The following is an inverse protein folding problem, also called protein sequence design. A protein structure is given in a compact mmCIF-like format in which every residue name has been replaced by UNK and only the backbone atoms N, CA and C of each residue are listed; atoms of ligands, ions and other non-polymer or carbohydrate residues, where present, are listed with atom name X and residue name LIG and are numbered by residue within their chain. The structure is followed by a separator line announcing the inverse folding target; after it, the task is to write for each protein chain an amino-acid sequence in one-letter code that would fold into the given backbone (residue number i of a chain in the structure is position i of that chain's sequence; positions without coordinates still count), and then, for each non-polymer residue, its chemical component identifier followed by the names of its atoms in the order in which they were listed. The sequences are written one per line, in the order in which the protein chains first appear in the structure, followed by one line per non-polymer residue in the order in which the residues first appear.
data_IF_030918721079
#
_entry.id   IF_030918721079
#
_cell.length_a   1.000
_cell.length_b   1.000
_cell.length_c   1.000
_cell.angle_alpha   90.00
_cell.angle_beta   90.00
_cell.angle_gamma   90.00
#
_symmetry.space_group_name_H-M   'P 1'
#
loop_
_entity.id
_entity.type
_entity.pdbx_description
1 polymer ?
#
# COMPACT_ATOMS: atom_id res chain seq x y z
N UNK A 1 -1.80 -40.46 7.21
CA UNK A 1 -1.33 -40.88 5.93
C UNK A 1 -2.56 -40.93 4.82
N UNK A 2 -3.38 -39.67 4.90
CA UNK A 2 -4.44 -39.52 3.74
C UNK A 2 -4.12 -38.96 2.14
N UNK A 3 -3.91 -39.28 1.14
CA UNK A 3 -3.38 -38.31 -0.05
C UNK A 3 -4.47 -38.01 -0.66
N UNK A 4 -4.40 -36.33 -0.52
CA UNK A 4 -5.78 -35.52 -1.15
C UNK A 4 -5.17 -35.82 -2.69
N UNK A 5 -6.01 -36.42 -3.45
CA UNK A 5 -5.97 -36.32 -4.91
C UNK A 5 -6.63 -35.81 -5.80
N UNK A 6 -5.91 -34.46 -6.21
CA UNK A 6 -6.54 -33.51 -7.25
C UNK A 6 -7.02 -34.01 -8.39
N UNK A 7 -8.12 -33.90 -9.02
CA UNK A 7 -8.17 -34.16 -10.53
C UNK A 7 -8.18 -33.19 -11.33
N UNK A 8 -7.38 -32.84 -12.38
CA UNK A 8 -7.47 -32.00 -13.14
C UNK A 8 -8.28 -31.96 -13.85
N UNK A 9 -9.35 -30.65 -14.57
CA UNK A 9 -10.88 -31.15 -15.43
C UNK A 9 -9.73 -30.04 -16.45
N UNK A 10 -9.50 -31.02 -17.80
CA UNK A 10 -9.51 -30.89 -19.37
C UNK A 10 -10.41 -30.20 -20.00
N UNK A 11 -10.65 -29.41 -19.57
CA UNK A 11 -11.41 -27.96 -20.75
C UNK A 11 -11.36 -28.14 -22.27
N UNK A 12 -11.67 -28.49 -23.17
CA UNK A 12 -11.70 -29.04 -24.31
C UNK A 12 -12.23 -28.08 -25.25
N UNK A 13 -11.53 -27.33 -26.42
CA UNK A 13 -12.03 -25.83 -26.92
C UNK A 13 -12.69 -26.25 -28.09
N UNK A 14 -13.69 -26.67 -28.61
CA UNK A 14 -14.38 -26.57 -29.62
C UNK A 14 -13.69 -25.33 -31.08
N UNK A 15 -12.86 -25.82 -31.67
CA UNK A 15 -12.50 -25.13 -32.77
C UNK A 15 -13.95 -25.02 -33.59
N UNK A 16 -15.00 -23.78 -34.02
CA UNK A 16 -15.80 -23.80 -35.25
C UNK A 16 -15.23 -23.20 -36.09
N UNK A 17 -14.98 -24.06 -36.93
CA UNK A 17 -14.61 -22.88 -38.48
C UNK A 17 -15.86 -22.46 -39.28
N UNK A 18 -15.79 -21.05 -39.34
CA UNK A 18 -16.51 -20.56 -40.31
C UNK A 18 -16.02 -20.06 -41.77
N UNK A 19 -16.76 -20.22 -42.43
CA UNK A 19 -15.83 -19.81 -44.09
C UNK A 19 -15.63 -18.05 -44.29
N UNK A 20 -14.95 -18.23 -44.91
CA UNK A 20 -14.50 -16.91 -45.94
C UNK A 20 -15.44 -16.37 -47.25
N UNK A 21 -16.04 -15.29 -46.68
CA UNK A 21 -16.30 -14.74 -47.96
C UNK A 21 -15.90 -13.27 -48.02
N UNK A 22 -14.89 -13.15 -49.68
CA UNK A 22 -14.13 -11.86 -49.87
C UNK A 22 -15.30 -10.82 -50.13
N UNK A 23 -15.61 -9.91 -49.29
CA UNK A 23 -15.82 -8.69 -49.79
C UNK A 23 -15.00 -7.57 -50.12
N UNK A 24 -14.61 -7.59 -51.13
CA UNK A 24 -13.56 -6.08 -51.57
C UNK A 24 -14.41 -4.82 -51.63
N UNK A 25 -14.07 -4.23 -50.04
CA UNK A 25 -13.98 -2.65 -50.08
C UNK A 25 -13.06 -1.92 -50.54
N UNK A 26 -13.39 -0.64 -51.64
CA UNK A 26 -12.59 0.07 -51.79
C UNK A 26 -12.14 0.80 -50.67
N UNK A 27 -10.99 0.80 -50.19
CA UNK A 27 -10.45 1.72 -49.09
C UNK A 27 -10.36 3.24 -49.65
N UNK A 28 -10.96 4.02 -49.44
CA UNK A 28 -10.55 5.47 -49.55
C UNK A 28 -9.81 5.96 -48.28
N UNK A 29 -8.44 6.49 -48.38
CA UNK A 29 -7.82 6.66 -47.42
C UNK A 29 -7.92 7.87 -46.46
N UNK A 30 -8.32 7.24 -45.35
CA UNK A 30 -8.24 8.11 -44.24
C UNK A 30 -6.91 8.25 -43.94
N UNK A 31 -6.16 8.88 -44.03
CA UNK A 31 -4.74 9.48 -43.75
C UNK A 31 -4.93 9.63 -42.07
N UNK A 32 -4.27 8.56 -40.81
CA UNK A 32 -4.74 8.86 -39.90
C UNK A 32 -3.74 10.02 -39.48
N UNK A 33 -4.38 11.04 -38.60
CA UNK A 33 -3.37 11.56 -38.07
C UNK A 33 -2.17 11.28 -37.19
N UNK A 34 -1.10 11.87 -38.34
CA UNK A 34 0.26 11.89 -37.36
C UNK A 34 0.27 11.79 -35.89
N UNK A 35 0.45 10.57 -34.82
CA UNK A 35 0.86 10.76 -33.35
C UNK A 35 1.42 11.67 -33.49
N UNK A 36 1.08 12.91 -32.68
CA UNK A 36 2.14 14.11 -31.91
C UNK A 36 3.37 13.44 -31.38
N UNK A 37 4.58 13.20 -31.84
CA UNK A 37 5.87 13.04 -31.51
C UNK A 37 5.82 13.75 -29.86
N UNK A 38 6.15 13.37 -28.57
CA UNK A 38 5.95 13.98 -27.35
C UNK A 38 7.32 14.75 -27.48
N UNK A 39 7.46 16.04 -27.31
CA UNK A 39 8.65 16.82 -27.80
C UNK A 39 9.49 16.27 -26.90
N UNK A 40 10.35 15.69 -26.98
CA UNK A 40 11.73 15.53 -26.56
C UNK A 40 11.85 16.22 -25.20
N UNK A 41 11.68 15.95 -24.02
CA UNK A 41 12.01 16.76 -22.64
C UNK A 41 13.63 16.89 -22.78
N UNK A 42 14.08 17.60 -22.20
CA UNK A 42 16.14 17.91 -21.97
C UNK A 42 15.94 17.01 -20.79
N UNK A 43 15.37 16.01 -20.40
CA UNK A 43 15.84 15.28 -19.53
C UNK A 43 15.52 13.89 -19.74
N UNK A 44 14.97 13.67 -21.49
CA UNK A 44 14.63 12.33 -21.57
C UNK A 44 13.11 12.02 -20.68
N UNK A 45 13.10 10.65 -20.52
CA UNK A 45 12.04 9.87 -20.00
C UNK A 45 12.53 9.12 -18.78
N UNK A 46 11.43 9.12 -17.66
CA UNK A 46 11.52 8.34 -16.65
C UNK A 46 11.94 6.42 -17.02
N UNK A 47 12.49 5.63 -16.21
CA UNK A 47 13.04 4.45 -16.30
C UNK A 47 12.16 3.46 -15.59
N UNK A 48 11.92 2.77 -15.33
CA UNK A 48 11.09 1.39 -14.42
C UNK A 48 12.22 0.89 -13.59
N UNK A 49 12.03 0.85 -12.24
CA UNK A 49 12.83 0.17 -11.98
C UNK A 49 12.42 -1.16 -10.83
N UNK A 50 12.83 -2.40 -11.03
CA UNK A 50 11.48 -3.03 -9.80
C UNK A 50 12.44 -3.78 -9.30
N UNK A 51 13.70 -2.92 -8.41
CA UNK A 51 14.47 -3.50 -7.47
C UNK A 51 14.93 -5.08 -7.50
N UNK A 52 15.47 -5.40 -8.77
CA UNK A 52 15.38 -6.99 -8.78
C UNK A 52 16.41 -7.45 -7.89
N UNK A 53 17.22 -7.01 -7.43
CA UNK A 53 18.19 -7.36 -6.20
C UNK A 53 17.88 -6.94 -4.80
N UNK A 54 16.54 -7.30 -4.49
CA UNK A 54 15.47 -7.74 -3.60
C UNK A 54 15.82 -9.06 -3.49
N UNK A 55 15.88 -9.46 -4.54
CA UNK A 55 16.48 -11.25 -4.10
C UNK A 55 16.96 -11.45 -3.09
N UNK A 56 18.37 -10.73 -2.62
CA UNK A 56 19.47 -10.98 -1.76
C UNK A 56 18.88 -10.87 -0.29
N UNK A 57 17.37 -10.23 -0.08
CA UNK A 57 16.77 -10.08 1.35
C UNK A 57 15.92 -11.03 1.20
N UNK A 58 16.10 -12.17 2.38
CA UNK A 58 15.30 -13.40 2.86
C UNK A 58 14.36 -13.10 3.29
N UNK A 59 13.73 -11.55 3.94
CA UNK A 59 12.73 -11.00 4.16
C UNK A 59 12.57 -9.77 4.58
N UNK A 60 11.68 -8.79 4.37
CA UNK A 60 11.32 -7.57 4.50
C UNK A 60 10.83 -7.25 5.63
N UNK A 61 11.55 -6.44 6.79
CA UNK A 61 10.96 -5.97 7.93
C UNK A 61 10.70 -4.79 8.00
N UNK A 62 9.25 -4.23 8.12
CA UNK A 62 9.62 -2.49 8.74
C UNK A 62 8.88 -2.16 9.51
N UNK A 63 9.23 -0.94 10.72
CA UNK A 63 8.32 -0.50 11.85
C UNK A 63 8.03 0.73 11.27
N UNK A 64 7.04 1.26 11.18
CA UNK A 64 6.19 2.48 10.30
C UNK A 64 5.79 3.46 11.54
N UNK A 65 6.41 4.51 11.53
CA UNK A 65 6.50 5.40 12.75
C UNK A 65 4.94 6.67 12.22
N UNK A 66 4.08 5.92 13.37
CA UNK A 66 2.82 6.91 12.97
C UNK A 66 2.73 8.02 14.13
N UNK A 67 2.71 9.08 13.85
CA UNK A 67 2.76 10.49 14.17
C UNK A 67 1.69 11.92 13.61
N UNK A 68 0.28 11.51 13.53
CA UNK A 68 -0.04 12.23 12.27
C UNK A 68 -0.97 13.39 13.50
N UNK A 69 -1.14 14.73 12.75
CA UNK A 69 -2.01 15.29 13.50
C UNK A 69 -3.48 15.12 12.85
N UNK A 70 -3.34 14.69 12.16
CA UNK A 70 -5.13 14.11 11.95
C UNK A 70 -5.31 12.68 11.67
N UNK A 71 -6.38 12.46 12.41
CA UNK A 71 -6.28 10.84 12.49
C UNK A 71 -6.67 9.96 11.30
N UNK A 72 -7.47 11.13 9.97
CA UNK A 72 -7.89 10.73 9.11
C UNK A 72 -6.73 9.91 7.79
N UNK A 73 -5.48 10.30 8.19
CA UNK A 73 -4.22 10.33 7.86
C UNK A 73 -3.67 8.85 7.81
N UNK A 74 -4.52 8.22 8.89
CA UNK A 74 -3.83 6.94 8.70
C UNK A 74 -4.72 6.00 7.76
N UNK A 75 -5.75 6.53 7.52
CA UNK A 75 -6.80 5.88 6.04
C UNK A 75 -5.81 5.90 5.01
N UNK A 76 -4.87 7.15 4.78
CA UNK A 76 -4.20 7.20 3.40
C UNK A 76 -3.01 6.16 3.38
N UNK A 77 -2.55 6.45 4.66
CA UNK A 77 -1.07 5.56 4.75
C UNK A 77 -0.81 4.32 4.55
N UNK A 78 -2.69 3.57 5.24
CA UNK A 78 -2.80 2.02 4.72
C UNK A 78 -3.05 1.96 3.12
N UNK A 79 -3.16 2.92 2.25
CA UNK A 79 -2.95 2.99 0.73
C UNK A 79 -1.39 2.50 0.58
N UNK A 80 -0.78 3.62 1.05
CA UNK A 80 0.76 3.08 1.20
C UNK A 80 1.64 1.59 1.37
N UNK A 81 0.64 1.29 2.60
CA UNK A 81 0.67 -0.23 3.37
C UNK A 81 0.31 -1.33 1.71
N UNK A 82 -0.82 -1.14 1.29
CA UNK A 82 -1.26 -1.80 0.26
C UNK A 82 -0.62 -1.86 -0.58
N UNK A 83 0.41 -0.50 -0.97
CA UNK A 83 1.27 -0.25 -2.10
C UNK A 83 2.66 -1.22 -2.22
N UNK A 84 3.03 -0.98 -0.55
CA UNK A 84 4.70 -1.83 -0.12
C UNK A 84 3.63 -2.98 -0.61
N UNK A 85 2.58 -4.05 0.03
CA UNK A 85 2.19 -5.47 0.30
C UNK A 85 2.22 -6.02 -1.37
N UNK A 86 1.47 -5.53 -2.31
CA UNK A 86 1.63 -5.40 -3.80
C UNK A 86 2.63 -5.96 -4.31
N UNK A 87 3.52 -4.32 -4.48
CA UNK A 87 4.96 -4.67 -4.71
C UNK A 87 6.03 -5.57 -4.60
N UNK A 88 5.71 -5.84 -3.16
CA UNK A 88 6.42 -7.10 -2.82
C UNK A 88 6.09 -8.33 -3.24
N UNK A 89 4.86 -8.39 -3.15
CA UNK A 89 4.01 -9.71 -4.18
C UNK A 89 4.48 -9.74 -5.65
N UNK A 90 4.29 -9.00 -6.08
CA UNK A 90 4.56 -8.63 -8.10
C UNK A 90 5.82 -8.46 -8.31
N UNK A 91 7.48 -7.75 -7.35
CA UNK A 91 8.58 -7.35 -7.61
C UNK A 91 9.35 -8.85 -7.11
N UNK A 92 9.05 -9.20 -5.75
CA UNK A 92 9.76 -9.70 -4.52
C UNK A 92 10.19 -11.15 -5.34
N UNK A 93 10.82 -11.98 -4.75
CA UNK A 93 11.50 -13.41 -5.61
C UNK A 93 10.16 -14.02 -4.40
N UNK A 94 9.54 -15.00 -5.24
CA UNK A 94 8.13 -15.74 -4.92
C UNK A 94 8.84 -16.74 -3.98
N UNK A 95 10.34 -16.79 -3.46
CA UNK A 95 10.64 -17.63 -2.47
C UNK A 95 11.18 -16.82 -1.13
N UNK A 96 10.86 -15.24 -1.19
CA UNK A 96 10.52 -14.78 0.14
C UNK A 96 9.82 -14.88 1.10
N UNK A 97 10.34 -15.05 2.86
CA UNK A 97 9.45 -14.93 3.70
C UNK A 97 8.35 -13.78 3.57
N UNK A 98 6.93 -13.91 3.81
CA UNK A 98 5.81 -12.84 3.99
C UNK A 98 7.04 -11.72 4.59
N UNK A 99 6.74 -10.57 3.67
CA UNK A 99 6.80 -9.07 4.80
C UNK A 99 6.06 -9.03 5.98
N UNK A 100 7.21 -8.48 7.11
CA UNK A 100 7.24 -8.61 8.68
C UNK A 100 6.53 -6.57 8.49
N UNK A 101 5.09 -6.10 8.84
CA UNK A 101 5.36 -4.83 9.01
C UNK A 101 4.75 -5.06 10.62
N UNK A 102 5.23 -3.17 11.39
CA UNK A 102 4.92 -3.42 12.70
C UNK A 102 4.39 -2.03 12.64
N UNK A 103 3.29 -1.18 13.13
CA UNK A 103 2.90 0.11 13.03
C UNK A 103 2.41 0.69 14.29
N UNK A 104 3.62 1.21 14.98
CA UNK A 104 3.73 2.29 16.23
C UNK A 104 3.30 3.77 16.08
N UNK A 105 2.03 3.21 16.68
CA UNK A 105 1.00 4.63 16.48
C UNK A 105 1.44 5.25 17.85
N UNK A 106 1.69 6.61 18.18
CA UNK A 106 2.01 7.65 19.07
C UNK A 106 1.79 9.00 19.23
N UNK A 107 1.13 9.62 18.17
CA UNK A 107 0.14 10.98 17.76
C UNK A 107 -1.09 11.34 18.40
N UNK A 108 -1.62 11.91 17.87
CA UNK A 108 -3.14 12.38 17.68
C UNK A 108 -4.06 11.24 16.88
N UNK A 109 -3.28 10.34 16.15
CA UNK A 109 -3.99 9.86 15.27
C UNK A 109 -4.77 8.58 15.87
N UNK A 110 -3.84 8.27 16.76
CA UNK A 110 -4.63 6.77 17.86
C UNK A 110 -5.78 6.81 18.10
N UNK A 111 -6.35 7.79 18.16
CA UNK A 111 -7.90 8.29 18.82
C UNK A 111 -8.72 7.10 17.56
N UNK A 112 -8.10 6.80 16.60
CA UNK A 112 -9.04 5.88 15.42
C UNK A 112 -9.36 4.35 16.30
N UNK A 113 -8.00 4.18 17.01
CA UNK A 113 -7.72 2.64 17.88
C UNK A 113 -9.15 2.64 18.83
N UNK A 114 -9.58 3.72 19.59
CA UNK A 114 -10.80 3.71 20.35
C UNK A 114 -11.71 2.84 20.21
N UNK A 115 -12.21 1.99 21.08
CA UNK A 115 -13.55 1.53 20.53
C UNK A 115 -14.97 1.91 20.75
N UNK A 116 -14.65 3.47 21.48
CA UNK A 116 -15.93 4.43 21.49
C UNK A 116 -15.88 5.14 20.18
N UNK A 117 -14.72 5.00 19.17
CA UNK A 117 -14.40 5.96 18.38
C UNK A 117 -15.14 5.19 16.90
N UNK A 118 -15.31 4.08 17.07
CA UNK A 118 -15.46 2.87 16.21
C UNK A 118 -15.95 3.57 14.71
N UNK A 119 -17.74 3.70 15.46
CA UNK A 119 -18.58 4.61 14.32
C UNK A 119 -17.86 5.46 13.43
N UNK A 120 -17.16 6.27 13.97
CA UNK A 120 -16.59 7.29 13.22
C UNK A 120 -15.66 7.43 12.35
N UNK A 121 -14.62 6.34 12.86
CA UNK A 121 -13.57 5.83 12.08
C UNK A 121 -13.80 4.27 11.25
N UNK A 122 -14.86 4.00 11.39
CA UNK A 122 -15.14 2.74 10.54
C UNK A 122 -14.37 1.58 9.69
N UNK A 123 -14.76 2.51 8.94
CA UNK A 123 -13.38 2.29 7.19
C UNK A 123 -12.08 1.80 7.55
N UNK A 124 -11.31 2.64 8.50
CA UNK A 124 -10.37 3.01 8.74
C UNK A 124 -9.96 1.83 9.91
N UNK A 125 -10.84 1.41 11.11
CA UNK A 125 -10.59 0.37 11.88
C UNK A 125 -11.16 -0.85 10.91
N UNK A 126 -11.82 -1.21 10.52
CA UNK A 126 -12.43 -2.14 9.18
C UNK A 126 -10.61 -2.69 8.82
N UNK A 127 -10.39 -1.85 8.21
CA UNK A 127 -8.75 -2.04 7.52
C UNK A 127 -7.97 -2.38 8.17
N UNK A 128 -7.22 -1.67 9.22
CA UNK A 128 -6.46 -2.09 10.49
C UNK A 128 -6.65 -3.55 10.77
N UNK A 129 -8.03 -3.70 10.97
CA UNK A 129 -8.22 -5.34 11.51
C UNK A 129 -8.22 -6.20 10.21
N UNK A 130 -8.25 -5.97 9.51
CA UNK A 130 -7.82 -7.21 8.13
C UNK A 130 -6.27 -6.99 7.86
N UNK A 131 -5.69 -5.53 8.02
CA UNK A 131 -4.01 -6.04 8.30
C UNK A 131 -3.77 -7.21 9.08
N UNK A 132 -4.35 -6.57 10.45
CA UNK A 132 -3.96 -7.68 11.56
C UNK A 132 -4.21 -8.92 11.66
N UNK A 133 -5.42 -9.09 10.88
CA UNK A 133 -5.19 -10.53 10.38
C UNK A 133 -4.74 -11.15 9.27
N UNK A 134 -3.46 -10.26 8.59
CA UNK A 134 -2.56 -10.94 7.36
C UNK A 134 -1.17 -10.66 8.54
N UNK A 135 -1.17 -10.42 9.85
CA UNK A 135 0.35 -10.30 10.46
C UNK A 135 0.80 -9.17 10.74
N UNK A 136 0.64 -7.91 10.12
CA UNK A 136 0.74 -6.88 10.47
C UNK A 136 0.26 -6.17 12.04
N UNK A 137 1.39 -5.96 13.05
CA UNK A 137 1.10 -5.87 14.08
C UNK A 137 0.93 -4.05 14.40
N UNK A 138 -0.08 -4.06 15.37
CA UNK A 138 -0.46 -2.70 15.66
C UNK A 138 -0.06 -2.31 16.99
N UNK A 139 0.91 -1.29 17.34
CA UNK A 139 1.03 -1.31 19.10
C UNK A 139 1.08 0.37 19.13
N UNK A 140 0.35 0.59 20.21
CA UNK A 140 0.02 2.04 20.85
C UNK A 140 0.69 2.24 21.96
N UNK A 141 1.02 4.16 21.69
CA UNK A 141 1.80 4.14 22.88
C UNK A 141 1.18 4.02 24.40
N UNK A 142 0.99 3.84 25.38
CA UNK A 142 0.57 3.70 26.45
C UNK A 142 0.60 5.57 26.75
N UNK A 143 1.75 5.79 27.21
CA UNK A 143 1.74 7.40 27.52
C UNK A 143 0.95 8.56 26.19
N UNK A 144 0.84 8.13 25.39
CA UNK A 144 -0.15 9.09 24.41
C UNK A 144 -1.23 8.78 24.05
N UNK A 145 -1.47 7.39 25.14
CA UNK A 145 -3.10 7.13 24.60
C UNK A 145 -3.63 7.66 26.25
N UNK A 146 -3.02 7.88 26.98
CA UNK A 146 -2.94 8.42 28.63
C UNK A 146 -3.72 9.56 28.36
N UNK A 147 -2.87 10.61 27.72
CA UNK A 147 -2.56 11.87 27.19
C UNK A 147 -3.78 11.99 26.13
N UNK A 148 -4.28 11.14 25.89
CA UNK A 148 -5.84 11.35 25.10
C UNK A 148 -6.81 10.56 26.17
N UNK A 149 -6.94 10.36 27.00
CA UNK A 149 -7.93 10.09 28.00
C UNK A 149 -8.27 8.42 27.97
N UNK A 150 -7.37 7.42 26.96
CA UNK A 150 -7.21 6.42 26.95
C UNK A 150 -6.65 5.46 28.18
N UNK A 151 -7.39 4.45 28.44
CA UNK A 151 -6.55 3.14 29.36
C UNK A 151 -6.72 2.19 27.74
N UNK A 152 -5.85 0.82 28.10
CA UNK A 152 -5.39 0.06 27.16
C UNK A 152 -7.31 -0.93 26.78
N UNK A 153 -8.25 -1.04 27.79
CA UNK A 153 -9.08 -1.58 27.38
C UNK A 153 -10.08 -0.85 27.13
N UNK A 154 -10.02 0.62 27.03
CA UNK A 154 -10.56 1.56 25.53
C UNK A 154 -10.59 0.78 24.38
N UNK A 155 -9.02 0.01 23.59
CA UNK A 155 -8.84 -0.02 22.75
C UNK A 155 -9.28 -1.38 22.16
N UNK A 156 -9.64 -1.47 20.63
CA UNK A 156 -9.70 -2.55 20.04
C UNK A 156 -8.59 -4.00 20.01
N UNK A 157 -9.49 -4.92 20.36
CA UNK A 157 -8.53 -6.17 20.53
C UNK A 157 -7.24 -6.55 19.47
N UNK A 158 -6.97 -6.03 18.75
CA UNK A 158 -6.36 -6.20 17.47
C UNK A 158 -4.92 -5.40 17.47
N UNK A 159 -4.73 -4.37 18.68
CA UNK A 159 -4.06 -3.63 18.99
C UNK A 159 -2.77 -4.42 20.20
N UNK A 160 -1.53 -3.71 20.70
CA UNK A 160 -0.96 -4.07 21.57
C UNK A 160 -0.72 -2.67 21.64
N UNK A 161 -0.51 -2.39 23.28
CA UNK A 161 -0.37 -1.76 23.87
C UNK A 161 1.03 -1.73 24.82
N UNK A 162 2.39 -0.73 24.38
CA UNK A 162 3.55 -0.61 24.55
C UNK A 162 3.99 0.34 25.44
N UNK A 163 4.59 0.48 26.19
CA UNK A 163 5.31 1.51 26.87
C UNK A 163 5.39 3.00 26.38
N UNK A 164 6.16 2.81 25.38
CA UNK A 164 6.42 3.87 24.43
C UNK A 164 6.31 3.81 23.34
N UNK A 165 5.98 5.30 22.38
CA UNK A 165 6.21 4.76 21.07
C UNK A 165 7.40 4.52 20.52
N UNK A 166 8.55 5.94 20.72
CA UNK A 166 10.20 6.08 20.90
C UNK A 166 10.72 4.47 21.60
N UNK A 167 10.74 4.22 22.32
CA UNK A 167 11.11 3.12 22.74
C UNK A 167 10.45 1.44 21.84
N UNK A 168 9.41 1.44 21.15
CA UNK A 168 8.87 0.05 20.64
C UNK A 168 9.46 0.65 18.73
N UNK A 169 9.32 1.92 18.79
CA UNK A 169 10.20 2.26 17.41
C UNK A 169 12.04 1.93 17.66
N UNK A 170 12.76 2.35 18.65
CA UNK A 170 14.19 1.56 19.04
C UNK A 170 14.26 -0.28 18.86
N UNK A 171 13.12 -0.49 19.74
CA UNK A 171 13.23 -2.16 19.75
C UNK A 171 13.37 -3.04 18.69
N UNK A 172 12.01 -2.11 17.48
CA UNK A 172 12.19 -3.03 16.35
C UNK A 172 13.27 -2.82 15.57
N UNK A 173 13.76 -1.39 15.39
CA UNK A 173 14.95 -1.20 14.90
C UNK A 173 16.15 -2.26 15.11
N UNK A 174 15.89 -2.38 16.32
CA UNK A 174 17.19 -3.10 16.91
C UNK A 174 17.08 -4.77 16.68
N UNK A 175 15.98 -5.39 16.05
CA UNK A 175 15.72 -6.45 15.59
C UNK A 175 15.65 -6.53 14.02
N UNK A 176 16.36 -5.64 13.46
CA UNK A 176 16.61 -5.76 12.55
C UNK A 176 15.54 -5.23 11.26
N UNK A 177 14.37 -4.31 11.93
CA UNK A 177 13.44 -3.56 10.94
C UNK A 177 13.86 -2.25 10.44
N UNK A 178 13.70 -1.66 9.52
CA UNK A 178 13.83 -0.74 8.82
C UNK A 178 12.96 0.60 9.00
N UNK A 179 13.04 1.68 9.62
CA UNK A 179 12.15 2.78 10.06
C UNK A 179 11.49 3.28 8.94
N UNK A 180 10.16 3.02 8.71
CA UNK A 180 9.10 4.25 8.03
C UNK A 180 8.80 4.86 8.63
N UNK A 181 9.74 6.22 8.26
CA UNK A 181 8.91 7.59 8.81
C UNK A 181 7.87 8.50 8.20
N UNK A 182 6.63 7.89 8.54
CA UNK A 182 5.07 8.66 7.75
C UNK A 182 4.80 9.43 8.67
N UNK A 183 5.26 9.97 9.61
CA UNK A 183 4.45 10.35 10.33
C UNK A 183 4.62 11.99 10.74
N UNK A 184 5.71 12.43 9.86
CA UNK A 184 5.73 14.57 9.70
C UNK A 184 4.96 14.81 8.92
N UNK A 185 3.75 14.56 8.67
CA UNK A 185 3.44 14.93 6.99
C UNK A 185 3.56 16.41 7.48
N UNK A 186 4.05 17.14 6.81
CA UNK A 186 3.55 18.52 6.39
C UNK A 186 2.13 18.80 5.57
N UNK A 187 1.45 19.66 5.91
CA UNK A 187 0.07 19.99 5.28
C UNK A 187 0.35 19.65 4.31
N UNK A 188 -0.54 18.54 3.44
CA UNK A 188 -0.39 18.04 2.05
C UNK A 188 -1.56 18.92 1.67
N UNK A 189 -1.42 20.58 0.59
CA UNK A 189 -2.58 20.93 0.00
C UNK A 189 -3.52 19.93 -0.85
N UNK A 190 -4.84 19.63 -0.23
CA UNK A 190 -5.37 18.90 -1.30
C UNK A 190 -5.05 18.65 -2.74
N UNK A 191 -5.77 17.37 -3.21
CA UNK A 191 -5.21 17.00 -4.32
C UNK A 191 -5.73 18.35 -5.59
N UNK A 192 -7.28 18.28 -4.96
CA UNK A 192 -8.19 19.59 -5.88
C UNK A 192 -7.09 20.78 -5.93
N UNK A 193 -6.14 21.20 -5.24
CA UNK A 193 -5.12 22.48 -5.15
C UNK A 193 -4.19 22.04 -6.22
N UNK A 194 -3.90 20.85 -5.96
CA UNK A 194 -2.48 20.08 -6.78
C UNK A 194 -3.30 20.06 -8.40
N UNK A 195 -2.70 21.56 -9.08
CA UNK A 195 -3.64 22.20 -10.31
C UNK A 195 -2.76 20.85 -11.10
N UNK A 196 -2.97 19.73 -12.03
CA UNK A 196 -2.75 18.94 -13.01
C UNK A 196 -2.39 19.57 -14.26
N UNK A 197 -2.68 21.00 -14.34
CA UNK A 197 -2.48 21.59 -15.12
C UNK A 197 -1.30 22.29 -15.43
N UNK A 198 -1.01 22.69 -14.24
CA UNK A 198 0.64 23.41 -14.31
C UNK A 198 1.60 22.53 -13.96
N UNK A 199 1.72 20.87 -14.09
CA UNK A 199 2.29 20.63 -13.71
C UNK A 199 2.43 20.28 -15.68
N UNK A 200 1.61 20.27 -16.60
CA UNK A 200 1.47 20.23 -17.84
C UNK A 200 2.10 21.46 -18.53
N UNK A 201 2.16 22.98 -17.86
CA UNK A 201 2.60 23.92 -18.69
C UNK A 201 4.19 24.43 -18.22
N UNK A 202 4.73 23.42 -17.84
CA UNK A 202 6.06 24.35 -16.90
C UNK A 202 7.02 23.60 -18.53
N UNK A 203 6.20 22.72 -19.51
CA UNK A 203 7.38 22.27 -20.44
C UNK A 203 6.79 22.56 -22.01
N UNK A 204 6.48 23.74 -21.84
CA UNK A 204 6.83 24.77 -23.12
C UNK A 204 7.44 25.63 -22.42
#
# INVERSE_FOLDING_TARGET
MRAFNRKRANVKIHQTLFGASLIALATSGLSLPATAQSADTPYGTAKFAAYSDIKSVKQLRVVWDFNFVDPKAVGVVFNNLNALLEATAEFGPHEIEPIKVVIVSHGPELVVFARKNYEKYKEIVDRASSFAKQGVKFEICRNAAAAQGFAPEDLHGFVTVVPAGPHALAYWQSKGYTLNAVGATMPTPPISELNKADINKKTN
#
